data_IF_403620610431
#
_entry.id   IF_403620610431
#
_cell.length_a   1.000
_cell.length_b   1.000
_cell.length_c   1.000
_cell.angle_alpha   90.00
_cell.angle_beta   90.00
_cell.angle_gamma   90.00
#
_symmetry.space_group_name_H-M   'P 1'
#
loop_
_entity.id
_entity.type
_entity.pdbx_description
1 polymer ?
#
# COMPACT_ATOMS: atom_id res chain seq x y z
N UNK A 1 -21.71 11.37 17.54
CA UNK A 1 -21.33 12.34 17.62
C UNK A 1 -22.02 13.26 18.72
N UNK A 2 -21.60 14.01 19.72
CA UNK A 2 -22.11 15.16 20.31
C UNK A 2 -22.24 16.47 19.51
N UNK A 3 -23.29 17.14 19.13
CA UNK A 3 -23.04 18.73 18.66
C UNK A 3 -21.95 19.14 18.85
N UNK A 4 -21.51 19.71 19.82
CA UNK A 4 -19.80 20.36 20.66
C UNK A 4 -18.56 19.39 19.65
N UNK A 5 -18.76 18.55 19.65
CA UNK A 5 -17.32 18.40 18.93
C UNK A 5 -17.81 18.03 17.52
N UNK A 6 -18.96 17.68 17.24
CA UNK A 6 -19.24 18.53 15.75
C UNK A 6 -18.59 19.90 15.00
N UNK A 7 -19.20 20.76 15.44
CA UNK A 7 -19.44 22.07 16.09
C UNK A 7 -17.47 22.55 15.86
N UNK A 8 -16.83 21.34 16.64
CA UNK A 8 -15.37 21.77 17.21
C UNK A 8 -14.66 21.22 15.93
N UNK A 9 -14.88 20.28 15.26
CA UNK A 9 -14.56 19.47 13.95
C UNK A 9 -14.35 20.16 12.83
N UNK A 10 -16.00 21.14 12.48
CA UNK A 10 -16.03 21.84 11.54
C UNK A 10 -15.06 22.76 11.22
N UNK A 11 -15.27 23.78 13.07
CA UNK A 11 -13.79 24.32 12.86
C UNK A 11 -12.58 24.61 12.37
N UNK A 12 -12.13 23.20 12.74
CA UNK A 12 -10.59 22.67 13.07
C UNK A 12 -10.50 21.61 12.04
N UNK A 13 -11.50 20.95 11.55
CA UNK A 13 -11.30 20.03 10.73
C UNK A 13 -10.99 20.46 8.89
N UNK A 14 -10.46 19.81 8.18
CA UNK A 14 -10.47 19.94 6.94
C UNK A 14 -11.67 20.06 6.10
N UNK A 15 -11.51 20.69 5.17
CA UNK A 15 -12.79 20.48 3.68
C UNK A 15 -12.28 20.03 2.39
N UNK A 16 -12.56 18.61 1.83
CA UNK A 16 -12.27 18.46 0.63
C UNK A 16 -13.64 19.48 -0.30
N UNK A 17 -13.25 20.25 -1.16
CA UNK A 17 -14.43 20.26 -2.03
C UNK A 17 -14.13 20.12 -3.16
N UNK A 18 -15.67 18.80 -3.79
CA UNK A 18 -15.54 17.66 -5.41
C UNK A 18 -16.26 18.63 -5.64
N UNK A 19 -15.67 19.54 -6.96
CA UNK A 19 -16.63 20.32 -8.00
C UNK A 19 -16.71 19.83 -9.10
N UNK A 20 -17.85 19.85 -9.71
CA UNK A 20 -18.28 19.53 -11.20
C UNK A 20 -18.81 17.83 -11.26
N UNK A 21 -18.67 17.40 -10.17
CA UNK A 21 -18.68 15.87 -10.02
C UNK A 21 -19.78 15.19 -11.11
N UNK A 22 -19.42 14.18 -11.62
CA UNK A 22 -20.39 13.33 -12.48
C UNK A 22 -21.62 13.23 -11.37
N UNK A 23 -22.79 12.91 -11.83
CA UNK A 23 -23.98 12.47 -11.49
C UNK A 23 -24.11 10.70 -10.87
N UNK A 24 -24.09 10.35 -9.43
CA UNK A 24 -24.29 8.35 -9.52
C UNK A 24 -22.85 8.44 -9.73
N UNK A 25 -21.78 8.90 -9.57
CA UNK A 25 -20.08 8.51 -9.31
C UNK A 25 -20.15 7.63 -8.15
N UNK A 26 -19.43 6.96 -8.04
CA UNK A 26 -18.89 6.40 -6.37
C UNK A 26 -17.48 7.48 -6.00
N UNK A 27 -17.64 7.84 -5.10
CA UNK A 27 -16.90 8.52 -4.52
C UNK A 27 -16.46 8.20 -2.74
N UNK A 28 -14.89 8.09 -2.47
CA UNK A 28 -14.94 7.64 -1.19
C UNK A 28 -13.32 8.44 -0.62
N UNK A 29 -13.61 8.32 0.46
CA UNK A 29 -12.70 8.52 1.49
C UNK A 29 -12.46 7.56 2.04
N UNK A 30 -10.79 7.44 2.45
CA UNK A 30 -10.45 6.16 3.31
C UNK A 30 -11.11 5.12 3.14
N UNK A 31 -11.63 4.33 4.30
CA UNK A 31 -12.36 3.23 4.63
C UNK A 31 -13.72 3.25 4.23
N UNK A 32 -14.36 4.21 3.79
CA UNK A 32 -16.01 4.57 3.35
C UNK A 32 -15.96 5.11 1.38
N UNK A 33 -17.06 4.83 1.16
CA UNK A 33 -17.85 5.31 -0.31
C UNK A 33 -19.29 5.69 -0.58
N UNK A 34 -19.57 6.36 -0.99
CA UNK A 34 -20.86 6.53 -1.47
C UNK A 34 -21.14 6.73 -2.39
N UNK A 35 -22.36 6.36 -3.61
CA UNK A 35 -22.56 7.07 -4.23
C UNK A 35 -23.47 8.16 -4.21
N UNK A 36 -22.68 9.34 -4.73
CA UNK A 36 -22.90 11.17 -4.83
C UNK A 36 -24.12 11.27 -5.14
N UNK A 37 -25.01 12.09 -5.28
CA UNK A 37 -26.08 12.96 -5.15
C UNK A 37 -25.55 14.00 -6.12
N UNK A 38 -26.47 15.12 -6.97
CA UNK A 38 -26.08 16.23 -7.93
C UNK A 38 -25.90 17.09 -6.81
N UNK A 39 -26.03 17.17 -6.01
CA UNK A 39 -25.70 18.58 -4.53
C UNK A 39 -24.38 18.03 -4.00
N UNK A 40 -24.18 16.98 -4.04
CA UNK A 40 -22.49 16.87 -3.58
C UNK A 40 -21.64 17.78 -3.73
N UNK A 41 -20.87 18.40 -2.94
CA UNK A 41 -19.91 19.83 -3.00
C UNK A 41 -18.92 19.21 -2.50
N UNK A 42 -18.26 18.49 -1.67
CA UNK A 42 -17.23 17.36 -1.07
C UNK A 42 -17.57 17.49 0.47
N UNK A 43 -17.05 17.33 1.37
CA UNK A 43 -16.99 16.66 2.45
C UNK A 43 -15.74 17.75 3.68
N UNK A 44 -16.42 17.99 4.56
CA UNK A 44 -15.92 18.25 5.89
C UNK A 44 -15.91 17.55 6.97
N UNK A 45 -15.03 18.03 8.04
CA UNK A 45 -14.75 17.61 8.98
C UNK A 45 -13.31 16.59 9.21
N UNK A 46 -12.93 16.20 8.08
CA UNK A 46 -11.41 15.60 7.94
C UNK A 46 -10.71 15.82 9.30
N UNK A 47 -9.91 14.73 10.10
CA UNK A 47 -9.22 14.80 10.27
C UNK A 47 -8.21 15.12 10.13
N UNK A 48 -6.79 15.91 10.74
CA UNK A 48 -5.35 16.27 10.29
C UNK A 48 -4.92 14.76 9.89
N UNK A 49 -3.68 14.96 8.86
CA UNK A 49 -3.11 13.64 8.25
C UNK A 49 -3.48 13.74 6.72
N UNK A 50 -2.47 12.66 6.24
CA UNK A 50 -3.04 11.64 5.04
C UNK A 50 -4.11 11.05 4.97
N UNK A 51 -4.78 11.30 4.02
CA UNK A 51 -6.47 10.84 3.49
C UNK A 51 -6.15 10.37 1.65
N UNK A 52 -6.58 9.05 1.54
CA UNK A 52 -7.12 8.32 0.61
C UNK A 52 -8.52 8.63 -0.22
N UNK A 53 -8.12 9.30 -1.42
CA UNK A 53 -9.35 9.53 -1.84
C UNK A 53 -9.60 8.66 -3.48
N UNK A 54 -11.06 7.91 -3.31
CA UNK A 54 -10.96 7.88 -4.63
C UNK A 54 -12.14 6.93 -4.92
N UNK A 55 -12.75 7.31 -6.60
CA UNK A 55 -13.76 7.78 -7.32
C UNK A 55 -14.05 6.83 -8.56
N UNK A 56 -15.32 6.06 -9.13
CA UNK A 56 -15.77 5.33 -9.97
C UNK A 56 -16.48 6.07 -10.77
N UNK A 57 -16.78 6.40 -11.50
CA UNK A 57 -17.82 6.62 -12.66
C UNK A 57 -18.78 5.96 -12.61
N UNK A 58 -20.19 6.57 -12.89
CA UNK A 58 -20.83 5.23 -12.68
C UNK A 58 -21.86 5.59 -14.54
N UNK A 59 -21.68 4.53 -15.27
CA UNK A 59 -22.40 4.37 -16.55
C UNK A 59 -24.04 4.29 -16.33
N UNK A 60 -24.79 5.31 -16.78
CA UNK A 60 -26.00 5.64 -16.39
C UNK A 60 -27.56 4.63 -17.12
N UNK A 61 -26.72 4.06 -17.74
CA UNK A 61 -27.70 3.39 -18.68
C UNK A 61 -27.15 1.82 -17.88
N UNK A 62 -26.06 1.42 -18.05
CA UNK A 62 -25.70 -0.21 -16.99
C UNK A 62 -25.47 -0.39 -16.11
N UNK A 63 -25.31 0.66 -15.59
CA UNK A 63 -25.21 1.36 -14.01
C UNK A 63 -23.54 0.99 -13.16
N UNK A 64 -22.80 0.00 -14.27
CA UNK A 64 -21.63 -0.65 -14.16
C UNK A 64 -20.70 1.00 -13.22
N UNK A 65 -19.78 0.22 -12.97
CA UNK A 65 -18.62 1.59 -12.36
C UNK A 65 -17.37 0.97 -13.33
N UNK A 66 -17.17 2.13 -14.05
CA UNK A 66 -15.35 2.18 -14.38
C UNK A 66 -14.28 1.92 -13.36
N UNK A 67 -13.13 1.85 -13.80
CA UNK A 67 -11.99 1.90 -13.18
C UNK A 67 -11.65 2.96 -12.36
N UNK A 68 -11.53 2.65 -11.00
CA UNK A 68 -10.98 3.15 -9.70
C UNK A 68 -10.05 4.11 -10.32
N UNK A 69 -10.25 5.34 -9.87
CA UNK A 69 -8.96 6.37 -9.92
C UNK A 69 -9.45 6.68 -8.49
N UNK A 70 -7.68 7.60 -8.07
CA UNK A 70 -7.96 7.72 -6.78
C UNK A 70 -6.73 8.77 -6.66
N UNK A 71 -6.20 9.50 -5.54
CA UNK A 71 -5.36 9.85 -5.44
C UNK A 71 -5.47 10.39 -3.53
N UNK A 72 -4.10 11.40 -3.25
CA UNK A 72 -3.86 11.24 -1.85
C UNK A 72 -3.71 12.92 -1.30
N UNK A 73 -4.58 13.10 -0.05
CA UNK A 73 -4.44 14.44 0.26
C UNK A 73 -4.18 14.57 1.18
N UNK A 74 -3.66 15.94 1.93
CA UNK A 74 -3.26 16.04 3.00
C UNK A 74 -3.69 17.18 3.85
N UNK A 75 -4.10 17.38 4.94
CA UNK A 75 -4.91 17.65 5.89
C UNK A 75 -3.65 18.09 7.17
N UNK A 76 -3.40 19.51 6.83
CA UNK A 76 -2.28 20.53 7.92
C UNK A 76 -3.26 21.31 8.65
N UNK A 77 -3.04 21.36 10.07
CA UNK A 77 -3.90 22.27 10.97
C UNK A 77 -1.88 23.46 11.12
N UNK A 78 -2.77 24.75 11.93
CA UNK A 78 -3.80 25.08 11.32
C UNK A 78 -3.75 25.56 9.52
N UNK A 79 -2.94 25.74 9.44
CA UNK A 79 -2.88 25.73 7.74
C UNK A 79 -2.83 24.94 6.66
N UNK A 80 -3.57 25.12 5.70
CA UNK A 80 -3.81 23.76 4.59
C UNK A 80 -4.98 22.74 5.06
N UNK A 81 -6.13 23.36 5.25
CA UNK A 81 -7.63 22.75 5.80
C UNK A 81 -7.93 22.43 4.59
N UNK A 82 -8.20 23.14 3.51
CA UNK A 82 -8.89 22.83 2.38
C UNK A 82 -8.57 22.66 1.38
N UNK A 83 -8.65 21.43 0.55
CA UNK A 83 -8.51 20.84 -0.65
C UNK A 83 -9.23 21.22 -1.63
N UNK A 84 -9.10 21.70 -3.10
CA UNK A 84 -10.43 21.57 -4.21
C UNK A 84 -10.01 20.82 -5.13
N UNK A 85 -10.59 19.87 -5.71
CA UNK A 85 -10.43 19.62 -6.93
C UNK A 85 -11.69 19.38 -7.41
N UNK A 86 -11.33 19.97 -8.95
CA UNK A 86 -12.78 20.18 -10.02
C UNK A 86 -12.36 18.76 -10.73
N UNK A 87 -13.98 17.92 -11.66
CA UNK A 87 -13.86 17.14 -12.50
C UNK A 87 -13.63 17.86 -14.16
N UNK A 88 -12.48 16.85 -14.83
CA UNK A 88 -12.42 17.59 -15.96
C UNK A 88 -13.35 16.55 -17.12
N UNK A 89 -14.22 16.78 -17.48
CA UNK A 89 -14.57 16.11 -18.48
C UNK A 89 -13.76 15.63 -19.70
N UNK A 90 -12.56 16.14 -20.23
CA UNK A 90 -12.00 15.71 -20.89
C UNK A 90 -10.50 14.87 -20.86
N UNK A 91 -10.16 15.17 -19.82
CA UNK A 91 -9.44 13.95 -18.63
C UNK A 91 -10.01 12.81 -18.34
N UNK A 92 -11.26 13.04 -18.31
CA UNK A 92 -11.66 11.87 -17.09
C UNK A 92 -11.02 11.73 -16.17
N UNK A 93 -10.82 12.94 -15.25
CA UNK A 93 -10.26 12.82 -13.77
C UNK A 93 -10.33 14.02 -12.99
N UNK A 94 -10.32 14.30 -11.54
CA UNK A 94 -10.36 15.32 -10.90
C UNK A 94 -8.79 15.90 -11.25
N UNK A 95 -8.86 17.36 -11.22
CA UNK A 95 -7.75 18.13 -11.16
C UNK A 95 -7.39 18.65 -9.61
N UNK A 96 -6.39 18.99 -9.25
CA UNK A 96 -6.19 20.04 -7.85
C UNK A 96 -5.75 21.27 -8.26
N UNK A 97 -7.42 22.19 -7.75
CA UNK A 97 -7.44 23.42 -7.83
C UNK A 97 -5.95 24.05 -6.85
N UNK A 98 -4.73 24.63 -7.49
CA UNK A 98 -4.17 25.54 -6.43
C UNK A 98 -5.05 27.11 -6.01
N UNK A 99 -5.09 27.45 -5.19
CA UNK A 99 -5.80 28.64 -5.26
C UNK A 99 -4.96 29.77 -4.74
N UNK A 100 -4.84 31.05 -4.75
CA UNK A 100 -4.16 32.19 -4.24
C UNK A 100 -4.52 32.11 -2.97
N UNK A 101 -4.03 32.98 -1.91
CA UNK A 101 -4.12 32.99 -0.26
C UNK A 101 -5.33 33.62 -0.47
N UNK A 102 -5.84 34.54 -1.13
CA UNK A 102 -6.78 35.41 -0.83
C UNK A 102 -8.05 34.40 -1.45
N UNK A 103 -8.09 33.50 -2.24
CA UNK A 103 -8.62 32.57 -2.84
C UNK A 103 -9.02 31.77 -2.03
N UNK A 104 -8.05 31.39 -1.04
CA UNK A 104 -8.39 30.14 0.00
C UNK A 104 -8.89 30.46 0.98
N UNK A 105 -8.58 32.02 1.62
CA UNK A 105 -9.64 32.57 2.58
C UNK A 105 -10.47 32.37 2.48
N UNK A 106 -11.16 33.17 1.20
CA UNK A 106 -12.65 33.41 0.49
C UNK A 106 -13.17 32.26 0.86
N UNK A 107 -12.80 31.19 0.65
CA UNK A 107 -13.40 29.56 0.28
C UNK A 107 -13.83 28.98 1.58
N UNK A 108 -12.20 29.53 2.18
CA UNK A 108 -12.58 29.12 3.80
C UNK A 108 -14.06 29.52 4.48
N UNK A 109 -13.93 30.91 4.25
CA UNK A 109 -14.89 31.72 4.79
C UNK A 109 -16.40 31.26 4.20
N UNK A 110 -16.34 30.96 3.49
CA UNK A 110 -17.85 30.51 1.99
C UNK A 110 -18.39 29.18 2.94
N UNK A 111 -17.20 28.66 3.67
CA UNK A 111 -17.82 26.63 4.36
C UNK A 111 -18.84 27.13 5.17
N UNK A 112 -19.51 27.83 5.82
CA UNK A 112 -20.71 27.95 6.65
C UNK A 112 -21.81 28.05 5.29
N UNK A 113 -21.67 28.52 4.49
CA UNK A 113 -22.69 28.55 3.14
C UNK A 113 -22.33 27.18 2.59
N UNK A 114 -21.63 26.66 2.25
CA UNK A 114 -21.38 25.19 1.64
C UNK A 114 -22.13 24.20 2.62
N UNK A 115 -22.27 24.20 4.15
CA UNK A 115 -22.15 23.38 5.05
C UNK A 115 -23.22 22.09 4.56
N UNK A 116 -24.29 22.87 3.68
CA UNK A 116 -25.71 21.98 3.34
C UNK A 116 -25.19 20.80 2.40
N UNK A 117 -24.12 21.35 1.58
CA UNK A 117 -23.57 20.39 0.53
C UNK A 117 -22.39 19.95 0.57
N UNK A 118 -22.03 19.67 1.62
CA UNK A 118 -20.62 18.79 2.42
C UNK A 118 -21.30 18.19 3.18
N UNK A 119 -20.65 16.61 2.94
CA UNK A 119 -20.89 15.36 3.86
C UNK A 119 -20.10 15.39 4.55
N UNK A 120 -20.43 14.87 5.62
CA UNK A 120 -19.61 14.72 7.29
C UNK A 120 -18.42 13.34 6.79
N UNK A 121 -17.18 13.69 7.68
CA UNK A 121 -16.25 12.80 7.43
C UNK A 121 -16.87 11.58 8.04
N UNK A 122 -16.45 10.55 8.01
CA UNK A 122 -16.74 8.81 8.39
C UNK A 122 -16.08 8.54 9.63
N UNK A 123 -16.14 9.46 10.81
CA UNK A 123 -15.93 9.08 11.90
C UNK A 123 -15.41 7.76 12.78
N UNK A 124 -16.74 7.17 12.40
CA UNK A 124 -16.82 5.94 12.80
C UNK A 124 -15.77 4.84 12.70
N UNK A 125 -15.49 4.97 11.38
CA UNK A 125 -14.33 4.04 10.35
C UNK A 125 -12.81 4.89 10.53
N UNK A 126 -12.77 5.76 11.26
CA UNK A 126 -11.15 6.62 11.52
C UNK A 126 -10.48 5.63 11.90
N UNK A 127 -10.51 5.27 13.13
CA UNK A 127 -9.55 4.37 13.74
C UNK A 127 -9.24 3.26 12.85
N UNK A 128 -9.89 2.66 11.71
CA UNK A 128 -9.40 1.99 10.83
C UNK A 128 -8.61 2.11 10.49
N UNK A 129 -9.21 3.35 9.14
CA UNK A 129 -8.27 4.13 8.22
C UNK A 129 -6.42 4.61 9.35
N UNK A 130 -6.82 5.08 10.33
CA UNK A 130 -5.41 5.16 11.73
C UNK A 130 -4.52 3.63 11.36
N UNK A 131 -5.33 3.19 11.52
CA UNK A 131 -4.69 1.24 11.93
C UNK A 131 -3.92 1.06 10.59
N UNK A 132 -3.95 1.72 8.85
CA UNK A 132 -3.16 1.41 8.06
C UNK A 132 -2.47 2.13 7.40
N UNK A 133 -2.57 3.76 7.99
CA UNK A 133 -2.10 4.81 7.50
C UNK A 133 -1.07 5.54 8.49
N UNK A 134 -0.55 5.04 9.69
CA UNK A 134 0.19 5.28 10.49
C UNK A 134 1.55 5.45 10.51
N UNK A 135 2.02 5.28 9.08
CA UNK A 135 3.65 4.60 8.84
C UNK A 135 3.69 5.65 7.65
N UNK A 136 1.92 6.74 7.14
CA UNK A 136 2.57 7.17 5.41
C UNK A 136 3.16 8.48 5.95
N UNK A 137 3.97 8.83 5.52
CA UNK A 137 4.57 10.02 5.07
C UNK A 137 4.81 10.76 3.77
N UNK A 138 3.95 12.03 3.90
CA UNK A 138 3.54 12.47 2.49
C UNK A 138 5.17 13.35 1.27
N UNK A 139 5.95 13.48 2.55
CA UNK A 139 7.57 13.30 1.59
C UNK A 139 8.03 12.18 0.86
N UNK A 140 7.59 11.21 1.52
CA UNK A 140 8.08 9.75 0.68
C UNK A 140 7.20 9.20 -0.20
N UNK A 141 5.62 9.62 -0.04
CA UNK A 141 4.72 9.22 -0.55
C UNK A 141 4.83 9.99 -2.07
N UNK A 142 5.53 11.54 -2.09
CA UNK A 142 5.52 12.19 -3.19
C UNK A 142 7.01 11.55 -4.14
N UNK A 143 7.76 10.66 -3.43
CA UNK A 143 8.49 10.26 -4.45
C UNK A 143 7.83 9.04 -5.06
N UNK A 144 7.08 8.10 -4.64
CA UNK A 144 6.57 7.11 -4.96
C UNK A 144 5.77 7.29 -6.13
N UNK A 145 4.29 8.54 -6.03
CA UNK A 145 3.46 9.01 -7.14
C UNK A 145 3.59 9.15 -7.75
N UNK A 146 3.23 8.99 -9.10
CA UNK A 146 3.18 9.71 -10.27
C UNK A 146 2.98 10.84 -10.35
N UNK A 147 3.82 12.04 -11.42
CA UNK A 147 3.74 13.45 -11.50
C UNK A 147 2.52 13.96 -11.60
N UNK A 148 1.51 13.74 -11.85
CA UNK A 148 -0.34 13.94 -11.96
C UNK A 148 -0.63 13.41 -9.94
N UNK A 149 -0.16 12.80 -9.85
CA UNK A 149 -1.02 12.22 -8.30
C UNK A 149 -2.01 10.98 -8.51
N UNK A 150 -2.59 10.84 -9.30
CA UNK A 150 -3.61 10.09 -10.02
C UNK A 150 -2.77 8.41 -10.06
N UNK A 151 -3.85 7.46 -9.28
CA UNK A 151 -3.23 6.49 -9.24
C UNK A 151 -4.91 5.58 -10.04
N UNK A 152 -4.47 4.89 -10.85
CA UNK A 152 -5.86 4.16 -11.47
C UNK A 152 -5.24 2.89 -11.45
N UNK A 153 -7.08 2.01 -10.84
CA UNK A 153 -6.88 0.71 -11.02
C UNK A 153 -6.22 0.17 -12.26
N UNK A 154 -6.53 0.44 -13.33
CA UNK A 154 -5.81 -0.23 -14.65
C UNK A 154 -5.08 0.55 -15.07
N UNK A 155 -3.62 -0.32 -15.18
CA UNK A 155 -2.28 0.51 -15.77
C UNK A 155 -2.74 0.58 -17.02
N UNK A 156 -2.35 2.49 -16.99
CA UNK A 156 -2.28 2.82 -18.48
C UNK A 156 -1.43 2.27 -19.39
N UNK A 157 -1.00 2.06 -20.32
CA UNK A 157 0.34 1.36 -21.21
C UNK A 157 -0.16 2.46 -22.03
N UNK A 158 1.45 2.70 -22.70
CA UNK A 158 1.95 3.32 -23.92
C UNK A 158 2.06 2.51 -25.24
N UNK A 159 1.53 2.10 -26.54
CA UNK A 159 1.72 1.20 -27.38
C UNK A 159 3.02 2.06 -27.99
N UNK A 160 3.86 1.40 -28.10
CA UNK A 160 5.07 1.58 -28.68
C UNK A 160 5.03 0.60 -29.74
N UNK A 161 4.78 0.88 -30.83
CA UNK A 161 4.45 0.20 -32.57
C UNK A 161 5.72 0.61 -33.38
N UNK A 162 7.00 0.81 -33.14
CA UNK A 162 8.05 0.90 -33.74
C UNK A 162 8.42 -0.13 -34.78
N UNK A 163 7.80 -1.04 -35.07
CA UNK A 163 8.10 -1.94 -35.99
C UNK A 163 6.71 -2.47 -36.84
N UNK A 164 6.01 -1.16 -37.26
CA UNK A 164 5.62 -1.21 -38.50
C UNK A 164 6.18 -1.64 -39.90
N UNK A 165 6.76 -2.73 -39.94
CA UNK A 165 7.53 -3.56 -41.05
C UNK A 165 6.55 -4.55 -41.90
N UNK A 166 6.54 -4.98 -42.86
CA UNK A 166 6.12 -5.67 -43.97
C UNK A 166 6.04 -6.83 -43.73
N UNK A 167 6.59 -7.75 -42.61
CA UNK A 167 7.22 -9.37 -41.97
C UNK A 167 6.01 -9.43 -41.09
N UNK A 168 4.69 -8.60 -40.76
CA UNK A 168 3.55 -9.35 -39.98
C UNK A 168 3.32 -10.49 -40.13
N UNK A 169 2.35 -10.47 -41.18
CA UNK A 169 1.56 -11.52 -41.83
C UNK A 169 2.43 -13.16 -41.58
N UNK A 170 3.48 -12.82 -41.48
CA UNK A 170 4.22 -14.26 -42.07
C UNK A 170 3.98 -15.02 -40.59
N UNK A 171 4.06 -16.73 -40.38
CA UNK A 171 4.27 -17.42 -39.18
C UNK A 171 5.14 -17.45 -38.68
N UNK A 172 5.43 -16.96 -37.29
CA UNK A 172 6.61 -16.95 -36.99
C UNK A 172 7.21 -18.30 -36.21
N UNK A 173 8.83 -18.49 -36.68
CA UNK A 173 8.96 -19.83 -37.19
C UNK A 173 9.51 -20.14 -35.16
N UNK A 174 9.50 -19.68 -34.02
CA UNK A 174 9.61 -20.09 -32.91
C UNK A 174 8.82 -18.79 -32.05
N UNK A 175 8.61 -19.54 -30.52
CA UNK A 175 7.94 -18.53 -29.53
C UNK A 175 8.66 -17.00 -29.15
N UNK A 176 10.07 -17.81 -29.19
CA UNK A 176 10.55 -16.24 -28.96
C UNK A 176 10.41 -15.38 -29.89
N UNK A 177 10.53 -15.46 -31.03
CA UNK A 177 10.27 -14.99 -32.11
C UNK A 177 8.09 -14.06 -32.48
N UNK A 178 7.91 -15.04 -32.14
CA UNK A 178 6.39 -14.87 -31.68
C UNK A 178 6.10 -13.88 -30.53
N UNK A 179 6.95 -13.83 -29.27
CA UNK A 179 6.98 -12.91 -28.71
C UNK A 179 7.75 -11.64 -28.88
N UNK A 180 8.60 -11.83 -29.70
CA UNK A 180 9.49 -10.58 -30.13
C UNK A 180 8.66 -9.52 -31.19
N UNK A 181 7.23 -9.75 -31.08
CA UNK A 181 6.89 -9.38 -32.19
C UNK A 181 5.44 -8.85 -31.37
N UNK A 182 5.31 -9.04 -30.22
CA UNK A 182 3.81 -8.32 -29.72
C UNK A 182 4.26 -7.58 -29.08
N UNK A 183 3.43 -6.45 -28.94
CA UNK A 183 3.14 -4.89 -28.94
C UNK A 183 3.81 -4.68 -27.69
N UNK A 184 4.81 -4.22 -27.96
CA UNK A 184 5.30 -3.79 -25.85
C UNK A 184 4.73 -2.96 -25.26
N UNK A 185 3.90 -2.95 -24.39
CA UNK A 185 3.18 -2.25 -23.39
C UNK A 185 4.14 -2.12 -22.23
N UNK A 186 4.32 -0.95 -22.50
CA UNK A 186 5.13 0.10 -21.54
C UNK A 186 4.26 0.93 -20.68
N UNK A 187 4.35 0.68 -18.89
CA UNK A 187 3.45 1.88 -18.56
C UNK A 187 3.46 3.34 -18.55
N UNK A 188 2.39 3.78 -19.29
CA UNK A 188 2.91 5.59 -19.12
C UNK A 188 3.00 6.30 -17.70
N UNK A 189 4.43 7.02 -17.70
CA UNK A 189 5.29 7.64 -16.82
C UNK A 189 4.39 8.64 -15.90
N UNK A 190 3.41 8.88 -16.67
CA UNK A 190 2.74 9.89 -16.17
C UNK A 190 1.59 9.24 -15.09
N UNK A 191 0.99 8.37 -15.07
CA UNK A 191 0.32 7.24 -14.56
C UNK A 191 0.90 6.22 -13.58
N UNK A 192 2.17 5.82 -13.76
CA UNK A 192 2.75 4.47 -13.29
C UNK A 192 3.15 4.53 -12.11
N UNK A 193 3.13 4.57 -11.16
CA UNK A 193 3.69 4.25 -9.49
C UNK A 193 5.08 4.07 -9.51
N UNK A 194 5.87 4.80 -9.22
CA UNK A 194 6.95 4.43 -8.88
C UNK A 194 7.61 3.85 -7.76
N UNK A 195 7.18 2.67 -7.22
CA UNK A 195 7.76 1.71 -6.25
C UNK A 195 9.51 1.72 -6.37
N UNK A 196 9.58 1.22 -5.10
CA UNK A 196 10.82 0.93 -4.98
C UNK A 196 11.39 -0.52 -5.51
N UNK A 197 11.87 -0.96 -6.15
CA UNK A 197 12.95 -1.88 -7.41
C UNK A 197 13.76 -2.93 -6.33
N UNK A 198 12.92 -3.87 -5.69
CA UNK A 198 13.45 -4.94 -5.20
C UNK A 198 14.23 -6.31 -5.64
N UNK A 199 15.23 -5.88 -5.92
CA UNK A 199 16.25 -6.70 -6.66
C UNK A 199 15.63 -8.52 -6.44
N UNK A 200 15.47 -8.82 -7.15
CA UNK A 200 15.18 -10.30 -7.16
C UNK A 200 16.64 -11.64 -7.19
N UNK A 201 17.41 -11.98 -6.72
CA UNK A 201 18.83 -12.29 -6.72
C UNK A 201 18.76 -13.90 -6.99
N UNK A 202 17.50 -14.77 -7.27
CA UNK A 202 17.48 -15.68 -8.17
C UNK A 202 17.66 -15.26 -9.53
N UNK A 203 17.29 -14.24 -9.99
CA UNK A 203 17.84 -13.50 -11.16
C UNK A 203 18.59 -13.34 -11.93
N UNK A 204 19.82 -12.82 -10.92
CA UNK A 204 21.00 -12.74 -11.38
C UNK A 204 22.29 -13.60 -11.31
N UNK A 205 22.61 -13.85 -12.59
CA UNK A 205 23.75 -14.19 -13.28
C UNK A 205 24.88 -13.40 -12.24
N UNK A 206 24.63 -14.08 -11.42
CA UNK A 206 26.52 -13.38 -10.96
C UNK A 206 27.95 -13.83 -10.54
N UNK A 207 28.78 -12.79 -11.07
CA UNK A 207 29.86 -13.46 -10.91
C UNK A 207 30.90 -13.36 -9.43
N UNK A 208 29.83 -13.40 -8.79
CA UNK A 208 30.60 -14.03 -7.21
C UNK A 208 30.78 -15.24 -6.72
N UNK A 209 31.32 -14.98 -5.74
CA UNK A 209 31.83 -16.63 -4.94
C UNK A 209 30.59 -17.02 -4.01
N UNK A 210 30.22 -18.28 -4.44
CA UNK A 210 29.41 -19.08 -3.93
C UNK A 210 28.88 -18.52 -2.32
N UNK A 211 29.87 -18.13 -1.72
CA UNK A 211 29.92 -18.10 -0.08
C UNK A 211 29.36 -16.69 0.11
N UNK A 212 29.58 -15.46 -0.99
CA UNK A 212 29.13 -14.48 -1.22
C UNK A 212 27.51 -14.22 -1.18
N UNK A 213 27.34 -15.30 -2.29
CA UNK A 213 25.91 -15.54 -2.56
C UNK A 213 25.06 -16.35 -1.57
N UNK A 214 25.59 -16.87 -0.64
CA UNK A 214 24.48 -17.20 0.09
C UNK A 214 24.44 -16.46 1.12
N UNK A 215 25.50 -15.72 1.57
CA UNK A 215 25.28 -15.06 3.31
C UNK A 215 24.30 -13.92 2.14
N UNK A 216 24.19 -13.31 0.73
CA UNK A 216 23.56 -12.44 1.23
C UNK A 216 22.27 -12.76 0.75
N UNK A 217 21.67 -14.05 0.44
CA UNK A 217 20.49 -14.72 -0.08
C UNK A 217 19.92 -14.71 1.81
N UNK A 218 20.70 -15.35 2.42
CA UNK A 218 20.50 -15.21 4.17
C UNK A 218 20.07 -14.12 4.49
N UNK A 219 21.03 -12.91 4.59
CA UNK A 219 20.29 -11.97 5.36
C UNK A 219 20.16 -10.62 4.17
N UNK A 220 19.33 -9.49 3.98
CA UNK A 220 19.01 -8.82 3.09
C UNK A 220 19.48 -7.33 3.63
N UNK A 221 20.12 -7.33 4.86
CA UNK A 221 20.16 -6.17 5.46
C UNK A 221 20.68 -4.96 4.76
N UNK A 222 21.78 -5.69 4.06
CA UNK A 222 22.94 -4.93 2.94
C UNK A 222 21.93 -4.09 2.33
N UNK A 223 21.00 -4.58 1.50
CA UNK A 223 20.04 -4.29 0.47
C UNK A 223 18.83 -2.91 0.93
N UNK A 224 18.48 -3.59 2.06
CA UNK A 224 17.63 -2.73 2.61
C UNK A 224 18.44 -1.18 2.76
N UNK A 225 19.57 -1.43 3.57
CA UNK A 225 20.11 -0.42 3.93
C UNK A 225 20.57 0.82 2.34
N UNK A 226 21.00 0.19 1.44
CA UNK A 226 21.24 0.50 0.15
C UNK A 226 19.37 1.34 -0.10
N UNK A 227 18.70 0.37 -0.30
CA UNK A 227 17.69 1.28 -0.64
C UNK A 227 17.44 2.46 0.37
N UNK A 228 17.16 2.58 1.82
CA UNK A 228 17.28 3.62 2.40
C UNK A 228 17.94 4.42 2.40
N UNK A 229 19.26 4.40 1.54
CA UNK A 229 20.14 5.42 1.24
C UNK A 229 19.46 6.73 0.19
N UNK A 230 19.32 5.35 -0.56
CA UNK A 230 18.51 5.93 -2.46
C UNK A 230 17.44 6.53 -2.38
N UNK A 231 16.56 6.24 -1.54
CA UNK A 231 14.92 6.36 -1.64
C UNK A 231 14.69 7.22 -0.13
N UNK A 232 15.41 7.08 0.86
CA UNK A 232 14.39 7.41 1.98
C UNK A 232 15.34 7.97 2.86
N UNK A 233 16.26 9.08 2.76
CA UNK A 233 17.02 9.68 3.62
C UNK A 233 16.98 8.68 4.22
N UNK A 234 18.20 7.64 4.19
CA UNK A 234 18.34 6.45 5.42
C UNK A 234 17.34 6.38 6.72
N UNK A 235 16.30 6.96 6.35
CA UNK A 235 15.06 7.02 7.66
C UNK A 235 14.54 5.30 6.88
N UNK A 236 14.75 4.17 8.00
CA UNK A 236 13.42 2.87 7.94
C UNK A 236 12.36 2.84 7.73
N UNK A 237 11.65 4.41 8.53
CA UNK A 237 9.79 3.87 8.24
C UNK A 237 10.01 4.58 6.54
N UNK A 238 10.53 4.92 6.08
CA UNK A 238 10.36 4.95 4.46
C UNK A 238 9.51 3.55 4.03
N UNK A 239 10.14 2.25 4.87
CA UNK A 239 9.92 1.22 4.49
C UNK A 239 8.15 1.06 4.57
N UNK A 240 8.04 1.27 5.90
CA UNK A 240 6.96 0.93 6.49
C UNK A 240 5.99 1.95 5.49
N UNK A 241 6.31 3.32 5.49
CA UNK A 241 5.37 4.19 4.49
C UNK A 241 5.10 3.14 3.20
N UNK A 242 6.08 2.97 2.64
CA UNK A 242 5.56 2.34 0.82
C UNK A 242 4.86 0.57 1.51
N UNK A 243 5.45 0.53 2.62
CA UNK A 243 4.16 -1.04 2.75
C UNK A 243 2.82 -0.51 2.71
N UNK A 244 2.30 0.26 3.67
CA UNK A 244 1.42 1.12 4.10
C UNK A 244 0.44 1.09 2.59
N UNK A 245 1.43 2.24 2.00
CA UNK A 245 0.51 2.52 1.09
C UNK A 245 0.56 1.53 0.03
N UNK A 246 1.16 1.02 -0.59
CA UNK A 246 1.06 -0.59 -1.33
C UNK A 246 0.02 -1.19 -0.91
N UNK A 247 -0.40 -1.71 0.35
CA UNK A 247 -1.43 -2.36 1.00
C UNK A 247 -2.58 -1.40 0.59
N UNK A 248 -2.45 0.06 0.58
CA UNK A 248 -3.81 1.26 0.29
C UNK A 248 -4.22 1.23 -1.16
N UNK A 249 -3.08 1.24 -1.45
CA UNK A 249 -3.93 1.24 -2.95
C UNK A 249 -4.03 -0.07 -4.02
N UNK A 250 -3.81 -0.92 -3.30
CA UNK A 250 -4.36 -2.06 -3.35
C UNK A 250 -5.62 -2.44 -3.03
N UNK A 251 -5.64 -2.37 -1.69
CA UNK A 251 -6.86 -3.01 -1.05
C UNK A 251 -8.35 -1.93 -1.66
N UNK A 252 -8.31 -0.21 -1.43
CA UNK A 252 -8.75 0.52 -1.65
C UNK A 252 -8.87 1.04 -3.01
N UNK A 253 -8.12 1.40 -3.80
CA UNK A 253 -7.31 1.20 -4.88
C UNK A 253 -7.35 0.89 -5.72
N UNK A 254 -7.50 -0.78 -5.69
CA UNK A 254 -7.94 -1.87 -6.39
C UNK A 254 -6.50 -2.04 -7.64
N UNK A 255 -5.91 -1.27 -7.36
CA UNK A 255 -4.37 -1.66 -8.44
C UNK A 255 -3.73 -2.75 -7.71
N UNK A 256 -3.20 -3.97 -8.26
CA UNK A 256 -2.97 -5.22 -8.31
C UNK A 256 -1.39 -4.94 -8.01
N UNK A 257 -0.91 -4.11 -8.60
CA UNK A 257 0.76 -4.16 -8.49
C UNK A 257 1.25 -3.47 -6.92
N UNK A 258 0.29 -2.82 -6.24
CA UNK A 258 0.43 -2.27 -5.02
C UNK A 258 0.31 -4.15 -4.39
N UNK A 259 -0.34 -4.74 -4.68
CA UNK A 259 -0.07 -5.95 -3.60
C UNK A 259 0.99 -6.97 -4.19
N UNK A 260 1.68 -6.88 -4.88
CA UNK A 260 3.29 -7.13 -5.48
C UNK A 260 4.14 -6.55 -5.01
N UNK A 261 3.78 -5.14 -4.67
CA UNK A 261 4.85 -4.53 -4.11
C UNK A 261 4.45 -4.64 -2.34
N UNK A 262 3.96 -4.56 -1.59
CA UNK A 262 3.46 -5.21 -0.60
C UNK A 262 4.13 -6.47 -0.31
N UNK A 263 3.89 -7.29 -1.24
CA UNK A 263 4.32 -8.66 -0.26
C UNK A 263 6.16 -8.61 -1.03
N UNK A 264 6.54 -7.66 -2.01
CA UNK A 264 8.31 -7.65 -2.18
C UNK A 264 8.99 -6.86 -0.99
N UNK A 265 8.11 -6.02 -0.34
CA UNK A 265 8.59 -4.94 0.74
C UNK A 265 8.34 -5.93 2.11
N UNK A 266 7.44 -6.28 2.16
CA UNK A 266 6.71 -7.84 3.31
C UNK A 266 8.05 -8.86 3.61
N UNK A 267 8.52 -9.41 2.53
CA UNK A 267 9.53 -10.72 2.44
C UNK A 267 10.93 -10.26 2.62
N UNK A 268 11.47 -8.62 1.89
CA UNK A 268 12.38 -8.19 2.38
C UNK A 268 12.41 -7.65 4.06
N UNK A 269 11.56 -7.26 4.51
CA UNK A 269 11.67 -6.93 6.06
C UNK A 269 12.18 -8.56 6.55
N UNK A 270 11.37 -9.35 6.36
CA UNK A 270 11.41 -11.06 7.28
C UNK A 270 12.70 -11.22 6.20
N UNK A 271 13.55 -11.07 5.50
CA UNK A 271 14.80 -11.93 5.32
C UNK A 271 16.07 -10.69 6.23
N UNK A 272 15.76 -10.14 6.73
CA UNK A 272 16.99 -9.09 7.31
C UNK A 272 17.40 -8.77 8.77
N UNK A 273 17.95 -10.07 9.16
CA UNK A 273 18.20 -10.66 10.18
C UNK A 273 19.21 -9.95 11.17
N UNK A 274 20.28 -8.89 10.93
CA UNK A 274 20.89 -7.88 11.41
C UNK A 274 20.14 -6.47 11.69
N UNK A 275 19.19 -6.11 10.72
CA UNK A 275 18.21 -5.17 10.85
C UNK A 275 17.56 -5.27 12.17
N UNK A 276 17.60 -6.70 13.38
CA UNK A 276 16.93 -6.30 14.70
C UNK A 276 17.41 -5.75 15.51
N UNK A 277 18.45 -5.30 15.57
CA UNK A 277 19.53 -5.01 16.02
C UNK A 277 19.46 -3.85 16.27
N UNK A 278 19.72 -3.37 14.75
CA UNK A 278 19.74 -2.01 14.46
C UNK A 278 18.55 -0.90 14.77
N UNK A 279 16.67 -1.95 14.71
CA UNK A 279 15.68 -1.21 14.31
C UNK A 279 14.80 -1.86 15.13
N UNK A 280 14.70 -2.32 16.36
CA UNK A 280 13.97 -3.47 16.77
C UNK A 280 12.72 -2.51 16.84
N UNK A 281 12.39 -1.64 17.52
CA UNK A 281 11.13 -0.91 17.43
C UNK A 281 10.22 -1.07 15.95
N UNK A 282 11.29 -0.58 14.64
CA UNK A 282 10.50 -0.78 13.61
C UNK A 282 9.81 -1.66 13.56
N UNK A 283 10.02 -3.01 13.90
CA UNK A 283 10.21 -4.62 14.05
C UNK A 283 8.78 -4.53 14.65
N UNK A 284 8.62 -3.97 15.91
CA UNK A 284 7.35 -4.08 16.60
C UNK A 284 5.69 -3.11 15.85
N UNK A 285 6.53 -2.21 15.16
CA UNK A 285 5.57 -1.36 14.30
C UNK A 285 5.14 -2.09 13.06
N UNK A 286 6.08 -3.17 12.69
CA UNK A 286 5.81 -3.60 11.71
C UNK A 286 4.90 -4.84 11.98
N UNK A 287 5.30 -5.66 12.73
CA UNK A 287 4.49 -6.53 13.05
C UNK A 287 2.63 -6.14 13.63
N UNK A 288 2.54 -4.63 14.26
CA UNK A 288 1.91 -4.56 14.13
C UNK A 288 0.83 -3.70 12.84
N UNK A 289 1.63 -3.17 12.32
CA UNK A 289 1.09 -2.90 10.77
C UNK A 289 0.24 -4.06 9.94
N UNK A 290 1.16 -5.14 9.70
CA UNK A 290 0.90 -6.63 9.05
C UNK A 290 -0.40 -7.09 9.84
N UNK A 291 -0.34 -7.55 10.94
CA UNK A 291 -1.31 -7.69 11.68
C UNK A 291 -2.92 -7.01 11.62
N UNK A 292 -2.47 -5.54 11.49
CA UNK A 292 -3.97 -4.50 11.26
C UNK A 292 -4.36 -5.28 9.28
N UNK A 293 -3.65 -5.54 8.82
CA UNK A 293 -3.62 -5.49 6.98
C UNK A 293 -4.00 -6.66 6.73
N UNK A 294 -3.38 -8.11 7.38
CA UNK A 294 -4.01 -9.48 7.22
C UNK A 294 -5.51 -9.39 7.49
N UNK A 295 -5.66 -9.06 9.30
CA UNK A 295 -7.49 -9.03 9.06
C UNK A 295 -7.94 -8.35 8.35
N UNK A 296 -7.98 -7.58 7.55
CA UNK A 296 -8.62 -7.85 6.07
C UNK A 296 -8.47 -8.84 5.30
N UNK A 297 -7.66 -9.68 4.92
CA UNK A 297 -7.59 -10.60 3.79
C UNK A 297 -8.04 -11.77 4.76
N UNK A 298 -8.53 -12.01 5.66
CA UNK A 298 -8.98 -12.80 6.80
C UNK A 298 -10.53 -12.96 6.71
N UNK A 299 -11.11 -11.43 6.62
CA UNK A 299 -12.67 -11.48 6.24
C UNK A 299 -12.52 -10.18 5.11
N UNK A 300 -13.23 -10.94 3.81
CA UNK A 300 -13.53 -9.82 2.67
C UNK A 300 -15.20 -9.81 3.36
N UNK A 301 -15.08 -8.59 4.19
CA UNK A 301 -16.75 -7.68 4.60
C UNK A 301 -17.15 -7.46 3.27
N UNK A 302 -17.10 -7.87 2.09
CA UNK A 302 -18.19 -7.61 0.89
C UNK A 302 -18.26 -8.64 0.38
N UNK A 303 -17.98 -9.91 0.39
CA UNK A 303 -17.76 -11.36 -0.28
C UNK A 303 -17.56 -12.17 0.61
N UNK A 304 -17.68 -12.13 1.77
CA UNK A 304 -17.28 -13.27 2.83
C UNK A 304 -15.71 -14.21 2.93
N UNK A 305 -15.27 -14.34 1.59
CA UNK A 305 -14.22 -14.79 1.23
C UNK A 305 -13.08 -14.63 2.02
N UNK A 306 -12.04 -15.49 1.84
CA UNK A 306 -10.89 -15.51 2.66
C UNK A 306 -9.86 -15.26 1.21
N UNK A 307 -9.09 -14.27 1.36
CA UNK A 307 -8.26 -14.67 0.07
C UNK A 307 -6.90 -15.57 0.16
N UNK A 308 -6.45 -16.25 1.06
CA UNK A 308 -5.66 -17.19 1.38
C UNK A 308 -5.78 -18.45 1.76
N UNK A 309 -6.98 -19.04 2.55
CA UNK A 309 -7.46 -19.82 3.11
C UNK A 309 -7.68 -21.67 1.91
N UNK A 310 -7.84 -20.76 0.81
CA UNK A 310 -7.18 -21.61 -0.16
C UNK A 310 -6.05 -22.27 -0.77
N UNK A 311 -4.94 -21.69 -0.46
CA UNK A 311 -3.94 -22.11 -0.29
C UNK A 311 -3.02 -22.94 0.15
N UNK A 312 -2.17 -24.13 -0.11
CA UNK A 312 -1.86 -24.77 0.72
C UNK A 312 -0.85 -23.58 1.71
N UNK A 313 -0.69 -24.58 2.68
CA UNK A 313 0.44 -23.36 3.64
C UNK A 313 1.81 -23.56 2.82
N UNK A 314 2.43 -24.13 2.51
CA UNK A 314 3.74 -24.56 1.79
C UNK A 314 3.91 -23.83 0.35
N UNK A 315 2.82 -23.43 0.06
CA UNK A 315 2.89 -22.68 -1.08
C UNK A 315 2.66 -21.01 -1.13
N UNK A 316 2.23 -20.94 0.11
CA UNK A 316 1.84 -19.57 0.70
C UNK A 316 3.38 -18.33 0.72
N UNK A 317 3.46 -17.18 0.03
CA UNK A 317 4.58 -17.09 0.32
C UNK A 317 5.04 -15.69 1.18
N UNK A 318 3.90 -15.48 1.87
CA UNK A 318 3.52 -14.90 2.98
C UNK A 318 3.89 -15.87 4.48
N UNK A 319 2.96 -17.32 4.26
CA UNK A 319 3.81 -18.00 5.52
C UNK A 319 5.31 -18.09 5.91
N UNK A 320 5.55 -18.31 4.34
CA UNK A 320 7.31 -18.58 4.44
C UNK A 320 8.28 -17.81 4.83
N UNK A 321 7.50 -16.40 4.64
CA UNK A 321 8.18 -15.17 4.93
C UNK A 321 7.71 -14.54 6.56
N UNK A 322 6.82 -14.98 6.91
CA UNK A 322 6.47 -15.15 8.31
C UNK A 322 7.60 -16.12 8.80
N UNK A 323 7.62 -17.83 8.61
CA UNK A 323 8.35 -18.35 9.54
C UNK A 323 9.87 -17.90 9.28
N UNK A 324 10.33 -17.64 8.41
CA UNK A 324 11.77 -16.94 8.28
C UNK A 324 11.59 -15.63 9.21
N UNK A 325 10.73 -14.92 9.78
CA UNK A 325 10.95 -13.64 10.29
C UNK A 325 10.96 -14.24 11.85
N UNK A 326 9.53 -15.40 12.03
CA UNK A 326 9.95 -16.04 13.76
C UNK A 326 11.30 -16.93 13.85
N UNK A 327 11.49 -17.59 13.18
CA UNK A 327 12.82 -18.24 13.01
C UNK A 327 13.90 -17.21 13.33
N UNK A 328 14.24 -16.21 12.50
CA UNK A 328 15.11 -14.97 12.45
C UNK A 328 14.79 -14.47 14.37
N UNK A 329 13.71 -14.11 14.82
CA UNK A 329 13.73 -13.61 16.24
C UNK A 329 13.93 -14.79 16.99
N UNK A 330 13.64 -15.80 17.03
CA UNK A 330 13.79 -16.84 17.86
C UNK A 330 15.86 -16.98 17.77
N UNK A 331 16.21 -17.46 17.16
CA UNK A 331 17.90 -17.13 16.80
C UNK A 331 18.27 -16.08 17.62
N UNK A 332 17.94 -14.84 16.96
CA UNK A 332 18.26 -13.55 17.79
C UNK A 332 17.99 -13.88 19.36
N UNK A 333 16.79 -14.19 19.96
CA UNK A 333 17.25 -14.42 21.18
C UNK A 333 17.49 -15.18 22.10
N UNK A 334 18.26 -16.43 21.28
CA UNK A 334 18.94 -17.06 22.12
C UNK A 334 20.47 -16.85 22.13
N UNK A 335 21.10 -16.40 21.06
CA UNK A 335 22.28 -15.77 20.69
C UNK A 335 22.36 -14.35 22.24
N UNK A 336 21.45 -14.40 23.06
CA UNK A 336 21.98 -13.05 24.06
C UNK A 336 22.09 -12.02 23.92
N UNK A 337 22.13 -11.83 22.04
CA UNK A 337 22.18 -10.07 22.12
C UNK A 337 21.18 -8.97 22.67
N UNK A 338 20.24 -9.52 23.95
CA UNK A 338 18.96 -8.63 24.21
C UNK A 338 19.68 -8.13 25.32
N UNK A 339 20.17 -6.86 25.30
CA UNK A 339 19.66 -5.73 26.38
C UNK A 339 18.93 -5.02 25.74
N UNK A 340 17.38 -4.43 26.64
CA UNK A 340 16.67 -3.30 25.88
C UNK A 340 15.22 -3.94 25.68
N UNK A 341 14.65 -2.96 27.04
CA UNK A 341 12.95 -2.83 26.82
C UNK A 341 12.29 -3.21 25.66
N UNK A 342 12.67 -2.75 24.69
CA UNK A 342 12.54 -2.96 23.15
C UNK A 342 12.25 -4.20 22.54
N UNK A 343 12.98 -4.97 22.89
CA UNK A 343 13.59 -6.37 22.50
C UNK A 343 12.80 -6.88 22.80
N UNK A 344 12.38 -7.55 24.48
CA UNK A 344 11.33 -7.96 24.83
C UNK A 344 9.87 -7.62 24.66
N UNK A 345 9.73 -6.40 24.31
CA UNK A 345 8.48 -5.93 23.22
C UNK A 345 8.24 -6.72 21.95
N UNK A 346 9.40 -6.58 21.25
CA UNK A 346 9.45 -7.06 19.80
C UNK A 346 9.02 -8.83 19.98
N UNK A 347 9.29 -9.50 21.08
CA UNK A 347 8.85 -10.99 20.99
C UNK A 347 7.78 -11.31 21.57
N UNK A 348 7.40 -10.65 22.77
CA UNK A 348 6.07 -9.91 23.60
C UNK A 348 4.88 -9.87 21.75
N UNK A 349 5.10 -9.46 20.90
CA UNK A 349 4.47 -8.84 19.66
C UNK A 349 4.41 -10.29 18.47
N UNK A 350 5.81 -10.49 18.39
CA UNK A 350 5.87 -11.65 17.56
C UNK A 350 5.02 -13.05 18.08
N UNK A 351 4.77 -13.44 19.63
CA UNK A 351 3.98 -14.53 20.05
C UNK A 351 2.83 -14.28 20.00
N UNK A 352 2.20 -12.85 20.39
CA UNK A 352 0.65 -12.52 19.61
C UNK A 352 0.56 -12.92 18.07
N UNK A 353 1.50 -12.12 17.38
CA UNK A 353 1.08 -12.24 16.00
C UNK A 353 0.90 -14.05 15.59
N UNK A 354 1.69 -14.90 16.08
CA UNK A 354 1.90 -16.23 15.87
C UNK A 354 0.19 -16.33 16.41
N UNK A 355 -0.23 -16.39 17.80
CA UNK A 355 -1.08 -16.75 18.23
C UNK A 355 -2.61 -16.01 17.33
N UNK A 356 -2.74 -15.12 16.61
CA UNK A 356 -3.35 -14.31 15.93
C UNK A 356 -3.47 -15.53 14.43
N UNK A 357 -2.35 -15.83 14.14
CA UNK A 357 -2.23 -16.13 12.93
C UNK A 357 -2.48 -17.65 12.89
N UNK A 358 -2.66 -18.28 13.78
CA UNK A 358 -3.19 -19.91 13.97
C UNK A 358 -4.69 -19.71 14.17
N UNK A 359 -5.13 -18.40 15.01
CA UNK A 359 -6.65 -18.73 15.65
C UNK A 359 -7.53 -18.43 14.20
N UNK A 360 -6.99 -17.44 12.90
CA UNK A 360 -7.15 -16.92 12.18
C UNK A 360 -7.31 -17.73 10.66
N UNK A 361 -5.92 -17.76 10.65
CA UNK A 361 -5.43 -18.84 9.20
C UNK A 361 -5.31 -19.97 9.66
N UNK A 362 -5.20 -20.66 10.54
CA UNK A 362 -5.09 -22.33 11.27
C UNK A 362 -3.24 -22.21 10.79
N UNK A 363 -2.48 -21.27 10.84
CA UNK A 363 -1.33 -21.32 10.57
C UNK A 363 -0.19 -21.75 11.88
N UNK A 364 0.46 -22.27 11.84
CA UNK A 364 1.59 -23.33 12.89
C UNK A 364 3.00 -23.05 12.51
N UNK A 365 3.81 -22.04 13.44
CA UNK A 365 5.48 -21.90 12.87
C UNK A 365 6.43 -22.72 14.20
N UNK A 366 6.22 -23.78 13.64
CA UNK A 366 7.00 -24.69 14.62
C UNK A 366 8.98 -24.37 14.65
N UNK A 367 9.47 -24.61 15.03
CA UNK A 367 10.98 -23.90 15.37
C UNK A 367 12.07 -24.69 14.43
N UNK A 368 11.47 -25.67 13.90
CA UNK A 368 12.13 -26.64 12.71
C UNK A 368 11.44 -27.19 11.60
N UNK A 369 11.73 -26.31 10.63
CA UNK A 369 10.70 -26.70 9.14
C UNK A 369 11.60 -28.10 9.01
N UNK A 370 10.01 -29.23 8.93
CA UNK A 370 10.47 -30.78 8.29
C UNK A 370 11.82 -31.37 8.14
N UNK A 371 11.54 -30.12 6.38
CA UNK A 371 13.32 -30.03 5.38
C UNK A 371 14.48 -29.86 5.96
N UNK A 372 14.67 -29.60 7.46
CA UNK A 372 15.47 -29.16 8.21
C UNK A 372 15.80 -30.09 9.22
N UNK A 373 14.95 -30.68 9.86
CA UNK A 373 15.29 -31.40 10.27
C UNK A 373 16.18 -32.86 9.92
N UNK A 374 17.16 -33.45 11.15
CA UNK A 374 18.04 -34.26 10.24
C UNK A 374 17.57 -35.48 10.50
N UNK A 375 18.04 -35.97 9.18
CA UNK A 375 17.77 -36.98 8.68
C UNK A 375 18.26 -38.55 9.46
N UNK A 376 16.95 -39.42 10.77
CA UNK A 376 17.49 -40.15 11.17
C UNK A 376 17.90 -41.68 11.06
N UNK A 377 19.30 -42.05 10.27
CA UNK A 377 19.62 -43.13 9.66
C UNK A 377 19.32 -44.18 10.87
N UNK A 378 18.33 -44.99 10.95
CA UNK A 378 18.70 -46.09 11.70
C UNK A 378 19.94 -46.87 11.09
N UNK A 379 21.06 -47.12 12.34
CA UNK A 379 22.14 -47.91 11.68
C UNK A 379 21.58 -49.21 12.32
N UNK A 380 21.84 -50.19 11.24
CA UNK A 380 21.12 -51.58 11.25
C UNK A 380 22.40 -52.37 11.72
#
# INVERSE_FOLDING_TARGET
MNPDTARQLFESGGILLVLDAPKEMEFGIDMYSWQIGSQFHGIKMIPPGIHYCYYSERDLLTKELSNRQSFFIEIKQPNQMLVLIRWSSTENLFQREQLTSEEYETRRNQRYELDRLLGQYPLDTYRQWLSLSNHLNYDFIQTILSPNGHICSANIYDINDDKKTTEEYSIPKNLTEAESRLPKMVPNPQYALRFTKIENKNKIKSLHSGSDLTQSKLDRTDDLEKILSERFNSNIYGILCELQLSFIVFFLGHLYDGFEQWKSLFHLICSCQKAFCRWPTVYVDFLQTIYFQLKYFSTDLTTGEHLFVDIDQQENSIYKSLENLFANISAFNDNQQMEGSDNEKLIQRAEKMKQFLNETYKWTFDDEPEDEKPIIVELE
#
